data_IF_902260366309
#
_entry.id   IF_902260366309
#
_cell.length_a   1.000
_cell.length_b   1.000
_cell.length_c   1.000
_cell.angle_alpha   90.00
_cell.angle_beta   90.00
_cell.angle_gamma   90.00
#
_symmetry.space_group_name_H-M   'P 1'
#
loop_
_entity.id
_entity.type
_entity.pdbx_description
1 polymer ?
#
# COMPACT_ATOMS: atom_id res chain seq x y z
N UNK A 1 29.41 -5.59 -31.55
CA UNK A 1 29.58 -5.24 -30.30
C UNK A 1 28.16 -5.30 -29.85
N UNK A 2 28.00 -4.09 -30.58
CA UNK A 2 26.60 -3.38 -30.03
C UNK A 2 25.16 -4.58 -30.27
N UNK A 3 25.53 -4.66 -31.51
CA UNK A 3 23.92 -6.20 -31.73
C UNK A 3 23.92 -7.46 -30.67
N UNK A 4 25.01 -7.72 -29.92
CA UNK A 4 25.56 -8.37 -29.03
C UNK A 4 25.23 -7.98 -27.55
N UNK A 5 25.22 -6.70 -27.12
CA UNK A 5 24.55 -6.12 -26.30
C UNK A 5 22.86 -6.05 -26.18
N UNK A 6 22.80 -5.78 -26.94
CA UNK A 6 20.82 -5.59 -27.53
C UNK A 6 20.48 -6.66 -27.19
N UNK A 7 20.93 -8.26 -27.43
CA UNK A 7 20.38 -9.11 -27.19
C UNK A 7 21.03 -9.88 -26.16
N UNK A 8 21.44 -9.72 -24.93
CA UNK A 8 22.15 -10.10 -23.76
C UNK A 8 22.20 -8.74 -22.63
N UNK A 9 21.51 -8.03 -22.87
CA UNK A 9 21.39 -7.10 -22.01
C UNK A 9 20.43 -7.16 -20.27
N UNK A 10 19.77 -7.86 -20.80
CA UNK A 10 18.70 -8.35 -19.47
C UNK A 10 19.78 -9.02 -18.23
N UNK A 11 20.41 -10.74 -18.81
CA UNK A 11 21.39 -11.34 -18.08
C UNK A 11 22.33 -10.23 -17.72
N UNK A 12 22.85 -9.38 -18.36
CA UNK A 12 23.88 -8.49 -18.16
C UNK A 12 23.53 -7.63 -16.92
N UNK A 13 22.31 -6.99 -17.20
CA UNK A 13 21.73 -6.50 -15.86
C UNK A 13 21.35 -6.97 -14.85
N UNK A 14 20.97 -7.94 -14.90
CA UNK A 14 21.01 -8.93 -13.53
C UNK A 14 22.34 -9.68 -12.93
N UNK A 15 23.49 -10.09 -13.69
CA UNK A 15 24.47 -10.28 -13.09
C UNK A 15 25.04 -9.14 -12.38
N UNK A 16 25.07 -7.97 -13.21
CA UNK A 16 25.88 -6.87 -12.21
C UNK A 16 25.10 -6.30 -11.29
N UNK A 17 23.78 -6.49 -10.99
CA UNK A 17 23.16 -5.82 -10.33
C UNK A 17 22.98 -7.29 -8.50
N UNK A 18 23.38 -8.04 -9.40
CA UNK A 18 23.56 -9.37 -8.21
C UNK A 18 25.29 -8.98 -7.63
N UNK A 19 26.00 -8.45 -8.40
CA UNK A 19 27.61 -8.47 -7.90
C UNK A 19 27.28 -6.97 -7.02
N UNK A 20 26.87 -6.34 -7.20
CA UNK A 20 26.70 -4.75 -6.49
C UNK A 20 25.92 -5.15 -5.21
N UNK A 21 24.89 -6.19 -5.12
CA UNK A 21 24.02 -6.42 -3.98
C UNK A 21 25.07 -7.42 -3.44
N UNK A 22 25.83 -8.26 -3.41
CA UNK A 22 26.70 -8.60 -2.38
C UNK A 22 27.90 -7.86 -1.96
N UNK A 23 28.22 -7.18 -3.09
CA UNK A 23 29.39 -5.98 -2.22
C UNK A 23 28.61 -5.39 -1.33
N UNK A 24 27.31 -4.74 -1.49
CA UNK A 24 26.50 -3.59 -0.47
C UNK A 24 26.55 -4.41 0.71
N UNK A 25 26.01 -5.75 0.31
CA UNK A 25 25.30 -6.54 1.64
C UNK A 25 26.42 -6.81 2.41
N UNK A 26 27.89 -6.97 1.61
CA UNK A 26 29.19 -6.96 2.39
C UNK A 26 29.52 -5.86 3.17
N UNK A 27 28.74 -4.76 3.24
CA UNK A 27 29.20 -3.70 3.34
C UNK A 27 27.59 -3.09 4.84
N UNK A 28 26.96 -3.86 4.91
CA UNK A 28 25.93 -4.34 6.21
C UNK A 28 24.86 -3.42 5.40
N UNK A 29 25.12 -2.83 4.08
CA UNK A 29 23.60 -2.06 3.25
C UNK A 29 22.67 -2.78 2.59
N UNK A 30 21.71 -3.34 3.33
CA UNK A 30 20.70 -4.32 2.81
C UNK A 30 19.29 -3.30 2.42
N UNK A 31 19.61 -2.01 2.24
CA UNK A 31 18.37 -1.47 1.39
C UNK A 31 18.19 -1.95 0.32
N UNK A 32 19.82 -1.82 -0.16
CA UNK A 32 19.58 -2.27 -1.99
C UNK A 32 19.22 -3.73 -2.74
N UNK A 33 18.74 -4.59 -1.29
CA UNK A 33 17.78 -5.44 -1.78
C UNK A 33 16.84 -5.55 -1.91
N UNK A 34 16.14 -4.68 -1.49
CA UNK A 34 14.68 -4.14 -1.72
C UNK A 34 14.82 -3.40 -3.28
N UNK A 35 15.64 -3.50 -4.10
CA UNK A 35 15.30 -2.56 -5.43
C UNK A 35 14.40 -3.36 -6.32
N UNK A 36 15.10 -4.58 -6.70
CA UNK A 36 14.00 -4.98 -7.94
C UNK A 36 12.26 -5.37 -7.25
N UNK A 37 12.14 -5.27 -6.17
CA UNK A 37 10.89 -5.25 -5.82
C UNK A 37 10.04 -3.76 -5.54
N UNK A 38 10.89 -2.72 -5.34
CA UNK A 38 10.38 -1.31 -5.54
C UNK A 38 10.51 -1.49 -6.96
N UNK A 39 11.18 -1.24 -7.69
CA UNK A 39 10.99 -1.15 -9.62
C UNK A 39 9.76 -2.24 -9.69
N UNK A 40 9.38 -3.05 -9.34
CA UNK A 40 8.38 -4.17 -10.06
C UNK A 40 6.59 -3.48 -9.33
N UNK A 41 6.56 -2.90 -8.10
CA UNK A 41 5.95 -2.23 -8.00
C UNK A 41 5.83 -0.68 -8.35
N UNK A 42 6.52 0.05 -9.14
CA UNK A 42 6.67 1.16 -9.53
C UNK A 42 6.06 0.95 -11.01
N UNK A 43 6.61 0.07 -11.34
CA UNK A 43 5.96 -0.07 -12.93
C UNK A 43 4.72 -1.29 -12.68
N UNK A 44 4.41 -1.73 -11.74
CA UNK A 44 3.11 -1.98 -11.60
C UNK A 44 2.17 -1.00 -11.31
N UNK A 45 2.72 0.18 -10.40
CA UNK A 45 1.89 1.41 -10.31
C UNK A 45 1.09 1.96 -11.87
N UNK A 46 2.22 2.30 -12.49
CA UNK A 46 2.03 2.58 -14.06
C UNK A 46 1.44 1.82 -15.11
N UNK A 47 1.48 -0.02 -14.73
CA UNK A 47 0.98 -0.91 -15.76
C UNK A 47 0.03 -1.90 -15.21
N UNK A 48 -0.43 -1.26 -14.33
CA UNK A 48 -1.35 -2.32 -13.67
C UNK A 48 -2.25 -1.94 -12.21
N UNK A 49 -3.09 -0.46 -12.61
CA UNK A 49 -3.27 -0.16 -10.99
C UNK A 49 -4.03 -1.12 -10.44
N UNK A 50 -5.03 -1.81 -11.14
CA UNK A 50 -6.20 -2.76 -10.47
C UNK A 50 -5.70 -3.94 -9.86
N UNK A 51 -4.66 -4.61 -11.01
CA UNK A 51 -3.92 -5.54 -9.96
C UNK A 51 -3.20 -5.05 -8.44
N UNK A 52 -2.66 -3.68 -8.52
CA UNK A 52 -1.71 -3.42 -7.48
C UNK A 52 -3.23 -3.25 -6.57
N UNK A 53 -4.24 -2.94 -6.56
CA UNK A 53 -5.20 -2.72 -6.12
C UNK A 53 -5.59 -4.03 -5.23
N UNK A 54 -5.73 -5.27 -6.16
CA UNK A 54 -6.21 -6.78 -5.63
C UNK A 54 -4.94 -7.09 -4.83
N UNK A 55 -3.60 -6.40 -4.99
CA UNK A 55 -2.37 -7.00 -3.81
C UNK A 55 -2.35 -6.30 -2.70
N UNK A 56 -3.21 -5.06 -2.48
CA UNK A 56 -2.91 -4.51 -1.12
C UNK A 56 -4.45 -4.93 -0.64
N UNK A 57 -5.71 -5.20 -1.34
CA UNK A 57 -6.10 -6.10 -0.81
C UNK A 57 -6.22 -7.44 -0.07
N UNK A 58 -5.14 -7.98 -0.55
CA UNK A 58 -4.60 -9.34 -0.31
C UNK A 58 -3.57 -9.21 0.69
N UNK A 59 -2.99 -8.15 1.02
CA UNK A 59 -2.36 -7.37 1.70
C UNK A 59 -2.79 -6.87 2.88
N UNK A 60 -3.96 -6.42 3.41
CA UNK A 60 -4.43 -5.79 4.28
C UNK A 60 -4.61 -6.98 5.48
N UNK A 61 -5.03 -8.11 5.18
CA UNK A 61 -4.73 -8.51 6.54
C UNK A 61 -4.12 -9.37 6.94
N UNK A 62 -2.91 -9.26 6.36
CA UNK A 62 -1.82 -9.65 6.61
C UNK A 62 -0.49 -8.61 6.96
N UNK A 63 -1.03 -7.60 6.75
CA UNK A 63 -0.32 -6.10 7.07
C UNK A 63 0.34 -6.03 8.40
N UNK A 64 2.19 -5.79 8.98
CA UNK A 64 1.81 -5.60 10.10
C UNK A 64 2.55 -4.48 9.89
N UNK A 65 2.00 -3.77 11.65
CA UNK A 65 2.60 -2.66 12.47
C UNK A 65 4.15 -2.13 12.44
N UNK A 66 4.86 -1.30 11.76
CA UNK A 66 5.97 -1.58 12.31
C UNK A 66 6.13 -0.83 13.81
N UNK A 67 5.54 0.21 14.35
CA UNK A 67 5.27 0.27 15.72
C UNK A 67 5.84 -1.22 16.87
N UNK A 68 5.28 -2.06 16.28
CA UNK A 68 5.04 -3.76 17.34
C UNK A 68 6.34 -4.37 17.04
N UNK A 69 6.84 -3.86 16.29
CA UNK A 69 8.30 -4.67 15.59
C UNK A 69 9.36 -4.00 16.54
N UNK A 70 9.39 -2.33 16.86
CA UNK A 70 10.62 -2.12 17.73
C UNK A 70 11.25 -1.14 16.74
N UNK A 71 11.22 -1.48 15.15
CA UNK A 71 12.21 -1.12 13.97
C UNK A 71 11.49 0.22 13.65
N UNK A 72 12.24 1.36 14.27
CA UNK A 72 12.23 2.78 14.18
C UNK A 72 11.12 3.63 15.06
N UNK A 73 10.31 3.49 15.84
CA UNK A 73 9.25 4.35 15.86
C UNK A 73 8.16 4.77 14.85
N UNK A 74 7.96 4.52 13.96
CA UNK A 74 7.30 4.54 12.46
C UNK A 74 6.70 4.00 12.60
N UNK A 75 5.06 4.44 13.00
CA UNK A 75 3.79 3.61 12.79
C UNK A 75 3.08 3.75 11.55
N UNK A 76 3.73 2.69 10.58
CA UNK A 76 3.15 2.26 9.81
C UNK A 76 3.38 0.91 8.93
N UNK A 77 2.49 0.90 8.66
CA UNK A 77 1.96 -0.70 8.01
C UNK A 77 2.42 -1.16 6.59
N UNK A 78 3.69 -1.76 6.95
CA UNK A 78 4.03 -2.45 5.88
C UNK A 78 3.13 -4.02 5.27
N UNK A 79 3.27 -4.32 3.88
CA UNK A 79 3.75 -3.47 3.22
C UNK A 79 2.72 -2.54 2.41
N UNK A 80 1.32 -2.52 2.85
CA UNK A 80 -0.23 -1.67 2.29
C UNK A 80 0.23 0.05 2.47
N UNK A 81 0.54 0.14 3.52
CA UNK A 81 0.87 2.04 3.55
C UNK A 81 1.88 2.70 2.26
N UNK A 82 2.87 1.88 2.39
CA UNK A 82 3.58 2.55 1.08
C UNK A 82 3.24 2.36 0.00
N UNK A 83 2.22 1.45 -0.48
CA UNK A 83 1.68 1.01 -1.91
C UNK A 83 0.16 1.76 -2.15
N UNK A 84 -0.30 2.49 -0.71
CA UNK A 84 -1.14 3.13 -0.78
C UNK A 84 -1.17 4.92 -1.36
N UNK A 85 0.00 5.05 -0.41
CA UNK A 85 0.97 6.46 -0.51
C UNK A 85 1.01 6.72 -2.49
N UNK A 86 1.59 5.78 -2.87
CA UNK A 86 2.19 5.83 -4.25
C UNK A 86 1.04 5.82 -5.26
N UNK A 87 0.29 4.94 -4.58
CA UNK A 87 -1.28 4.38 -6.02
C UNK A 87 -2.24 6.07 -5.35
N UNK A 88 -2.26 6.85 -4.50
CA UNK A 88 -3.04 7.63 -3.94
C UNK A 88 -2.02 9.22 -4.83
N UNK A 89 -0.68 9.42 -4.93
CA UNK A 89 0.51 9.93 -5.21
C UNK A 89 -0.20 10.24 -7.03
N UNK A 90 -0.30 8.73 -7.66
CA UNK A 90 -0.98 9.00 -9.34
C UNK A 90 -2.15 9.10 -9.31
N UNK A 91 -3.20 8.97 -8.16
CA UNK A 91 -4.51 9.26 -8.72
C UNK A 91 -5.25 11.17 -8.12
N UNK A 92 -4.19 11.37 -7.57
CA UNK A 92 -4.06 12.82 -7.14
C UNK A 92 -3.17 13.17 -8.40
N UNK A 93 -1.93 13.10 -9.44
CA UNK A 93 -1.86 13.21 -10.22
C UNK A 93 -2.42 13.17 -11.63
N UNK A 94 -3.24 11.94 -11.57
CA UNK A 94 -4.52 11.78 -12.73
C UNK A 94 -5.81 12.65 -12.63
N UNK A 95 -5.95 12.80 -11.13
CA UNK A 95 -7.31 14.24 -10.70
C UNK A 95 -6.59 15.61 -11.50
N UNK A 96 -5.31 15.88 -11.20
CA UNK A 96 -5.31 17.19 -12.07
C UNK A 96 -4.90 17.44 -13.11
N UNK A 97 -4.57 16.38 -14.06
CA UNK A 97 -4.16 16.29 -15.46
C UNK A 97 -5.74 16.04 -15.88
N UNK A 98 -6.46 14.91 -16.02
CA UNK A 98 -8.00 14.23 -16.65
C UNK A 98 -9.09 15.15 -15.68
N UNK A 99 -9.91 15.57 -16.94
CA UNK A 99 -11.00 15.64 -16.34
C UNK A 99 -12.09 14.42 -15.93
N UNK A 100 -12.98 14.55 -15.53
CA UNK A 100 -13.51 13.35 -15.14
C UNK A 100 -13.23 11.90 -14.82
N UNK A 101 -12.09 12.50 -14.03
CA UNK A 101 -11.29 11.07 -13.16
C UNK A 101 -12.59 10.29 -12.56
N UNK A 102 -12.95 10.90 -11.46
CA UNK A 102 -13.81 10.41 -10.67
C UNK A 102 -15.44 10.65 -10.92
N UNK A 103 -16.46 9.79 -12.02
CA UNK A 103 -17.74 10.13 -11.96
C UNK A 103 -18.74 10.93 -10.98
N UNK A 104 -19.12 12.06 -11.86
CA UNK A 104 -19.78 13.55 -11.15
C UNK A 104 -21.14 12.65 -10.02
N UNK A 105 -21.48 11.59 -10.06
CA UNK A 105 -22.17 10.65 -9.17
C UNK A 105 -21.84 10.34 -7.88
N UNK A 106 -20.71 9.87 -8.10
CA UNK A 106 -20.01 9.39 -6.76
C UNK A 106 -19.44 10.83 -6.06
N UNK A 107 -19.35 12.33 -6.40
CA UNK A 107 -18.84 13.61 -5.94
C UNK A 107 -20.07 13.59 -5.34
N UNK A 108 -21.11 13.59 -5.90
CA UNK A 108 -22.97 14.17 -5.29
C UNK A 108 -23.27 13.28 -4.33
N UNK A 109 -22.57 12.05 -4.40
CA UNK A 109 -23.06 11.17 -2.91
C UNK A 109 -22.93 11.59 -1.63
N UNK A 110 -24.05 11.17 -1.04
CA UNK A 110 -24.15 12.16 0.59
C UNK A 110 -22.90 11.40 1.53
N UNK A 111 -22.39 10.15 1.08
CA UNK A 111 -21.53 9.45 1.77
C UNK A 111 -19.94 10.37 1.45
N UNK A 112 -19.88 10.62 0.17
CA UNK A 112 -18.86 11.28 -0.52
C UNK A 112 -18.45 12.29 0.24
N UNK A 113 -19.47 13.45 0.21
CA UNK A 113 -19.21 14.77 1.00
C UNK A 113 -19.44 14.59 2.55
N UNK A 114 -19.92 13.58 3.41
CA UNK A 114 -19.56 13.81 4.47
C UNK A 114 -18.04 13.03 4.65
N UNK A 115 -17.82 12.30 4.15
CA UNK A 115 -15.90 12.12 4.42
C UNK A 115 -15.10 13.04 3.66
N UNK A 116 -15.64 13.67 2.84
CA UNK A 116 -14.55 15.04 2.43
C UNK A 116 -14.66 15.87 3.52
N UNK A 117 -15.93 16.34 4.08
CA UNK A 117 -16.46 17.17 5.08
C UNK A 117 -15.25 17.43 6.51
N UNK A 118 -15.44 15.35 6.52
CA UNK A 118 -14.57 15.02 8.05
C UNK A 118 -13.56 15.72 7.71
N UNK A 119 -12.81 15.04 6.58
CA UNK A 119 -11.38 15.29 5.98
C UNK A 119 -10.88 16.84 6.36
N UNK A 120 -11.66 17.60 5.69
CA UNK A 120 -11.40 19.09 5.64
C UNK A 120 -11.66 19.33 7.45
N UNK A 121 -12.80 19.10 8.15
CA UNK A 121 -12.42 18.98 9.64
C UNK A 121 -11.38 18.87 10.42
N UNK A 122 -10.65 17.42 10.11
CA UNK A 122 -9.32 17.27 10.59
C UNK A 122 -8.68 18.46 10.15
N UNK A 123 -8.02 18.60 9.09
CA UNK A 123 -7.19 19.76 8.29
C UNK A 123 -7.38 20.92 9.19
N UNK A 124 -8.85 21.03 9.54
CA UNK A 124 -8.72 22.55 10.72
C UNK A 124 -8.72 22.28 11.90
N UNK A 125 -8.99 21.36 12.24
CA UNK A 125 -8.09 21.02 13.98
C UNK A 125 -7.06 21.03 13.90
N UNK A 126 -5.94 21.02 13.07
CA UNK A 126 -4.63 20.85 12.88
C UNK A 126 -4.02 21.99 13.58
N UNK A 127 -5.01 23.20 12.96
CA UNK A 127 -4.32 24.93 13.78
C UNK A 127 -4.18 25.37 14.91
N UNK A 128 -5.26 24.40 15.76
CA UNK A 128 -5.04 24.48 17.04
C UNK A 128 -4.25 23.29 17.86
N UNK A 129 -3.65 22.58 17.07
CA UNK A 129 -3.39 21.35 18.00
C UNK A 129 -1.57 21.60 18.75
N UNK A 130 -1.70 21.03 19.93
CA UNK A 130 -0.43 21.03 20.60
C UNK A 130 0.47 20.81 20.14
N UNK A 131 0.51 19.51 18.98
CA UNK A 131 1.13 18.63 18.24
C UNK A 131 0.88 18.79 16.82
N UNK A 132 1.33 19.67 16.20
CA UNK A 132 0.74 19.98 14.63
C UNK A 132 1.34 18.66 13.76
N UNK A 133 2.63 18.46 14.28
CA UNK A 133 3.51 17.51 13.36
C UNK A 133 2.95 16.37 13.04
N UNK A 134 2.42 15.69 14.74
CA UNK A 134 1.69 14.41 14.13
C UNK A 134 0.42 14.50 13.35
N UNK A 135 -0.76 15.35 14.12
CA UNK A 135 -1.76 15.67 13.11
C UNK A 135 -1.57 15.92 11.84
N UNK A 136 -0.73 16.40 11.07
CA UNK A 136 0.06 16.37 9.83
C UNK A 136 0.09 14.81 9.22
N UNK A 137 0.63 14.67 10.13
CA UNK A 137 1.27 13.05 9.84
C UNK A 137 -0.42 12.03 9.89
N UNK A 138 -0.93 12.34 10.57
CA UNK A 138 -2.37 11.44 10.91
C UNK A 138 -3.20 11.69 9.73
N UNK A 139 -3.43 13.36 9.10
CA UNK A 139 -4.21 13.41 8.14
C UNK A 139 -3.82 12.74 7.01
N UNK A 140 -2.38 12.99 6.27
CA UNK A 140 -2.12 12.22 5.53
C UNK A 140 -2.04 10.36 5.50
N UNK A 141 -2.34 10.23 6.31
CA UNK A 141 -2.40 8.36 6.72
C UNK A 141 -3.86 8.60 6.14
N UNK A 142 -4.79 8.99 6.69
CA UNK A 142 -6.23 9.30 6.77
C UNK A 142 -6.36 9.42 4.99
N UNK A 143 -5.81 10.37 4.10
CA UNK A 143 -6.11 11.08 3.03
C UNK A 143 -5.37 9.59 1.43
N UNK A 144 -4.68 8.86 1.85
CA UNK A 144 -3.96 7.47 1.51
C UNK A 144 -4.87 6.47 1.49
N UNK A 145 -5.59 5.94 2.35
CA UNK A 145 -6.35 5.12 2.76
C UNK A 145 -7.89 5.73 2.39
N UNK A 146 -8.64 6.57 2.03
CA UNK A 146 -9.54 7.13 1.68
C UNK A 146 -9.80 7.59 0.28
N UNK A 147 -8.70 7.90 -0.32
CA UNK A 147 -8.02 7.90 -1.77
C UNK A 147 -7.92 6.01 -2.32
N UNK A 148 -7.48 5.53 -2.04
CA UNK A 148 -6.74 3.94 -2.42
C UNK A 148 -8.89 3.52 -1.80
N UNK A 149 -9.34 3.51 -0.57
CA UNK A 149 -10.58 2.10 -0.35
C UNK A 149 -11.70 2.70 -0.35
N UNK A 150 -12.08 4.01 -0.66
CA UNK A 150 -12.91 4.75 -0.89
C UNK A 150 -13.47 5.01 -2.52
N UNK A 151 -12.44 6.12 -3.31
CA UNK A 151 -12.36 6.63 -4.42
C UNK A 151 -11.90 5.65 -5.64
N UNK A 152 -10.70 5.09 -5.33
CA UNK A 152 -10.28 4.19 -5.95
C UNK A 152 -11.22 2.63 -6.19
N UNK A 153 -11.66 2.11 -5.47
CA UNK A 153 -12.69 0.72 -5.25
C UNK A 153 -14.03 1.48 -5.49
N UNK A 154 -14.26 1.97 -5.69
CA UNK A 154 -15.94 2.72 -6.02
C UNK A 154 -15.59 2.43 -7.80
N UNK A 155 -14.45 3.17 -8.95
CA UNK A 155 -13.89 3.23 -10.13
C UNK A 155 -13.91 1.54 -10.35
N UNK A 156 -12.91 0.61 -9.15
CA UNK A 156 -12.46 -0.61 -9.26
C UNK A 156 -14.15 -1.76 -9.35
N UNK A 157 -15.43 -1.52 -8.65
CA UNK A 157 -16.42 -2.27 -8.36
C UNK A 157 -17.43 -1.64 -9.43
N UNK A 158 -17.05 -0.89 -10.66
CA UNK A 158 -17.72 -0.58 -11.85
C UNK A 158 -17.94 -2.04 -12.41
N UNK A 159 -17.06 -2.77 -12.70
CA UNK A 159 -17.34 -4.03 -12.93
C UNK A 159 -17.89 -5.04 -11.90
N UNK A 160 -18.89 -5.82 -12.03
CA UNK A 160 -19.29 -6.66 -11.20
C UNK A 160 -18.37 -8.22 -11.07
N UNK A 161 -17.07 -8.03 -12.07
CA UNK A 161 -16.40 -9.31 -12.31
C UNK A 161 -15.51 -9.06 -10.77
N UNK A 162 -15.12 -7.16 -11.25
CA UNK A 162 -13.82 -7.33 -9.86
C UNK A 162 -14.89 -7.02 -8.23
N UNK A 163 -15.57 -7.12 -8.15
CA UNK A 163 -16.19 -7.41 -7.00
C UNK A 163 -16.11 -8.37 -6.66
N UNK A 164 -16.50 -9.56 -7.28
CA UNK A 164 -15.96 -11.28 -6.73
C UNK A 164 -15.47 -11.61 -6.76
N UNK A 165 -13.90 -11.17 -7.54
CA UNK A 165 -12.47 -10.87 -7.48
C UNK A 165 -12.05 -9.91 -6.21
N UNK A 166 -12.18 -9.70 -5.68
CA UNK A 166 -12.17 -8.52 -4.11
C UNK A 166 -12.32 -9.15 -3.35
N UNK A 167 -13.34 -9.81 -2.85
CA UNK A 167 -13.90 -10.91 -2.59
C UNK A 167 -12.92 -11.81 -2.14
N UNK A 168 -12.25 -12.72 -3.19
CA UNK A 168 -12.12 -14.32 -3.41
C UNK A 168 -10.29 -13.65 -3.13
N UNK A 169 -10.16 -12.46 -3.58
CA UNK A 169 -8.51 -11.94 -3.05
C UNK A 169 -8.32 -11.51 -1.12
N UNK A 170 -9.36 -11.34 -1.10
CA UNK A 170 -9.30 -10.90 0.56
C UNK A 170 -9.57 -11.87 1.12
N UNK A 171 -10.03 -12.88 1.31
CA UNK A 171 -10.57 -14.28 1.85
C UNK A 171 -9.29 -15.12 1.93
N UNK A 172 -8.29 -15.07 1.07
CA UNK A 172 -7.29 -16.39 1.44
C UNK A 172 -6.18 -15.78 2.45
N UNK A 173 -6.02 -13.74 2.19
CA UNK A 173 -5.15 -13.24 2.82
C UNK A 173 -5.73 -13.71 4.15
N UNK A 174 -7.57 -13.38 4.45
CA UNK A 174 -7.61 -13.35 6.27
C UNK A 174 -7.70 -14.67 6.07
N UNK A 175 -7.28 -15.79 5.51
CA UNK A 175 -7.65 -17.17 5.96
C UNK A 175 -5.96 -17.85 6.49
N UNK A 176 -5.09 -17.05 5.83
CA UNK A 176 -3.96 -17.22 6.32
C UNK A 176 -3.30 -16.46 7.66
N UNK A 177 -4.23 -15.39 8.05
CA UNK A 177 -3.61 -14.56 9.39
C UNK A 177 -4.76 -15.82 10.47
N UNK A 178 -5.79 -16.24 9.91
CA UNK A 178 -6.75 -17.05 10.78
C UNK A 178 -5.63 -17.70 10.93
N UNK A 179 -5.12 -18.77 10.31
CA UNK A 179 -4.89 -20.31 10.70
C UNK A 179 -3.09 -19.83 11.28
N UNK A 180 -2.71 -18.33 11.18
CA UNK A 180 -1.54 -18.17 12.13
C UNK A 180 -1.39 -18.05 13.22
N UNK A 181 -2.95 -17.21 13.23
CA UNK A 181 -3.39 -16.97 14.82
C UNK A 181 -4.08 -18.41 15.86
N UNK A 182 -4.75 -19.26 15.11
CA UNK A 182 -5.18 -20.18 15.70
C UNK A 182 -4.10 -21.17 16.36
N UNK A 183 -2.93 -21.62 15.14
CA UNK A 183 -1.73 -22.26 15.33
C UNK A 183 -1.01 -21.68 16.78
N UNK A 184 -0.83 -20.01 16.40
CA UNK A 184 0.30 -20.07 17.66
C UNK A 184 -0.64 -19.92 18.79
N UNK A 185 -2.02 -19.58 18.91
CA UNK A 185 -2.97 -19.94 20.55
C UNK A 185 -2.76 -21.09 20.64
N UNK A 186 -2.79 -22.16 19.95
CA UNK A 186 -2.89 -23.98 20.18
C UNK A 186 -1.37 -24.32 20.84
N UNK A 187 -0.35 -23.41 20.39
CA UNK A 187 0.94 -23.84 21.03
C UNK A 187 1.18 -23.16 23.00
N UNK A 188 0.46 -22.03 23.13
CA UNK A 188 -0.14 -22.11 24.36
C UNK A 188 -1.56 -22.30 25.06
N UNK A 189 -1.79 -23.22 24.16
CA UNK A 189 -3.32 -24.17 25.05
C UNK A 189 -4.74 -22.86 25.21
N UNK A 190 -4.46 -21.88 24.15
CA UNK A 190 -5.49 -20.60 24.36
C UNK A 190 -5.25 -19.85 26.02
N UNK A 191 -4.49 -20.53 26.86
CA UNK A 191 -4.19 -19.07 28.17
C UNK A 191 -3.99 -18.03 27.35
N UNK A 192 -5.55 -17.52 28.41
CA UNK A 192 -5.27 -15.92 28.03
C UNK A 192 -3.97 -15.59 29.39
N UNK A 193 -3.52 -14.42 28.84
CA UNK A 193 -2.61 -13.86 29.51
C UNK A 193 -3.65 -13.11 31.06
N UNK A 194 -3.42 -13.35 31.95
CA UNK A 194 -4.33 -12.62 33.36
C UNK A 194 -3.84 -10.84 32.67
N UNK A 195 -5.05 -10.24 32.10
CA UNK A 195 -4.69 -8.87 32.20
C UNK A 195 -4.02 -8.20 33.51
#
# INVERSE_FOLDING_TARGET
MTALLKRHWIPITCTLFVLVNAVLVANEFYWFTALPAVLLVIWALVGSLDRLLFFIVFATPLSINLEQLDLGGVGVSLPTEPLMVGVMLLFLLKLGLEKDVVPKAVWRHPITMIIVAQLIWMAVCILPSEMPVVSVKYLAARMWFVTCMFFLMTRLFTERRHMHTFFWVYLPGLAIVIAYTLINHAQYHFEHDPA
#
